data_IF_657893812776
#
_entry.id   IF_657893812776
#
_cell.length_a   1.000
_cell.length_b   1.000
_cell.length_c   1.000
_cell.angle_alpha   90.00
_cell.angle_beta   90.00
_cell.angle_gamma   90.00
#
_symmetry.space_group_name_H-M   'P 1'
#
loop_
_entity.id
_entity.type
_entity.pdbx_description
1 polymer ?
#
# COMPACT_ATOMS: atom_id res chain seq x y z
N UNK A 1 -5.51 11.74 -14.79
CA UNK A 1 -6.82 10.82 -14.84
C UNK A 1 -7.53 10.62 -16.34
N UNK A 2 -6.90 11.02 -17.56
CA UNK A 2 -6.51 11.12 -18.87
C UNK A 2 -6.83 10.20 -19.64
N UNK A 3 -5.73 8.85 -19.16
CA UNK A 3 -5.92 7.85 -19.83
C UNK A 3 -6.95 6.93 -20.10
N UNK A 4 -8.31 6.73 -18.96
CA UNK A 4 -9.16 5.79 -19.14
C UNK A 4 -10.04 6.60 -20.49
N UNK A 5 -9.95 8.19 -20.42
CA UNK A 5 -11.11 8.47 -21.30
C UNK A 5 -10.49 8.67 -23.22
N UNK A 6 -9.20 8.16 -23.12
CA UNK A 6 -8.30 8.50 -24.44
C UNK A 6 -8.30 6.94 -24.93
N UNK A 7 -8.98 6.20 -23.94
CA UNK A 7 -8.82 4.36 -24.19
C UNK A 7 -9.49 4.34 -25.61
N UNK A 8 -9.39 3.46 -26.44
CA UNK A 8 -9.72 3.00 -27.71
C UNK A 8 -11.05 2.35 -27.20
N UNK A 9 -10.98 1.63 -26.08
CA UNK A 9 -12.46 1.44 -25.39
C UNK A 9 -13.92 2.46 -25.46
N UNK A 10 -13.40 3.74 -25.24
CA UNK A 10 -13.88 4.90 -24.84
C UNK A 10 -14.54 5.46 -26.09
N UNK A 11 -13.36 5.73 -27.22
CA UNK A 11 -13.35 6.36 -28.33
C UNK A 11 -13.79 5.36 -29.55
N UNK A 12 -13.41 3.79 -29.79
CA UNK A 12 -13.87 3.29 -30.68
C UNK A 12 -14.83 1.99 -30.11
N UNK A 13 -15.45 1.69 -29.20
CA UNK A 13 -15.92 0.05 -28.83
C UNK A 13 -16.32 -0.74 -29.86
N UNK A 14 -15.57 -1.88 -29.93
CA UNK A 14 -16.23 -3.08 -30.79
C UNK A 14 -17.77 -2.72 -30.26
N UNK A 15 -18.25 -3.32 -31.79
CA UNK A 15 -19.73 -3.49 -31.81
C UNK A 15 -20.13 -4.99 -31.15
N UNK A 16 -19.85 -5.93 -31.37
CA UNK A 16 -19.98 -7.84 -31.22
C UNK A 16 -19.21 -7.68 -29.60
N UNK A 17 -20.26 -8.13 -28.52
CA UNK A 17 -19.70 -8.65 -27.63
C UNK A 17 -18.25 -9.18 -27.36
N UNK A 18 -18.07 -10.42 -27.85
CA UNK A 18 -17.02 -10.77 -27.72
C UNK A 18 -15.70 -10.29 -28.10
N UNK A 19 -15.48 -9.47 -28.71
CA UNK A 19 -15.12 -8.68 -29.38
C UNK A 19 -14.43 -7.45 -27.96
N UNK A 20 -15.50 -6.47 -27.69
CA UNK A 20 -15.67 -5.65 -26.86
C UNK A 20 -14.99 -6.19 -25.42
N UNK A 21 -15.09 -7.21 -24.95
CA UNK A 21 -15.10 -7.98 -23.98
C UNK A 21 -13.86 -8.30 -23.82
N UNK A 22 -12.72 -8.70 -25.72
CA UNK A 22 -10.88 -8.84 -25.80
C UNK A 22 -10.63 -7.75 -25.61
N UNK A 23 -11.22 -6.41 -26.26
CA UNK A 23 -11.05 -4.76 -26.22
C UNK A 23 -10.87 -4.39 -24.44
N UNK A 24 -11.63 -4.82 -23.74
CA UNK A 24 -11.59 -4.18 -22.17
C UNK A 24 -10.39 -5.32 -21.24
N UNK A 25 -10.42 -6.54 -21.76
CA UNK A 25 -9.77 -7.27 -20.86
C UNK A 25 -8.51 -6.54 -21.19
N UNK A 26 -7.48 -6.37 -23.01
CA UNK A 26 -6.43 -6.07 -22.73
C UNK A 26 -6.06 -4.37 -22.43
N UNK A 27 -6.88 -3.99 -22.79
CA UNK A 27 -6.76 -2.23 -22.34
C UNK A 27 -7.07 -1.48 -20.93
N UNK A 28 -7.36 -2.95 -20.13
CA UNK A 28 -7.44 -3.07 -18.27
C UNK A 28 -6.22 -3.25 -18.14
N UNK A 29 -5.23 -4.49 -18.95
CA UNK A 29 -4.73 -5.02 -18.54
C UNK A 29 -3.47 -3.85 -19.09
N UNK A 30 -3.23 -3.09 -19.91
CA UNK A 30 -2.40 -2.26 -20.26
C UNK A 30 -2.01 -1.03 -19.54
N UNK A 31 -3.40 -0.53 -18.90
CA UNK A 31 -3.85 0.76 -18.15
C UNK A 31 -3.45 0.07 -16.73
N UNK A 32 -3.88 -1.08 -16.03
CA UNK A 32 -3.09 -1.53 -14.83
C UNK A 32 -1.61 -1.45 -14.82
N UNK A 33 -1.00 -2.08 -16.03
CA UNK A 33 0.54 -2.28 -15.82
C UNK A 33 1.34 -0.92 -15.95
N UNK A 34 0.79 -0.06 -16.97
CA UNK A 34 1.17 1.44 -16.81
C UNK A 34 1.35 2.26 -15.20
N UNK A 35 -0.36 1.71 -14.38
CA UNK A 35 -0.28 3.29 -13.25
C UNK A 35 0.00 1.73 -12.07
N UNK A 36 0.06 1.09 -12.22
CA UNK A 36 0.39 0.18 -10.87
C UNK A 36 1.25 -1.26 -11.27
N UNK A 37 1.96 -0.39 -11.95
CA UNK A 37 3.51 -1.56 -11.64
C UNK A 37 4.07 -2.11 -10.56
N UNK A 38 4.31 -3.47 -10.83
CA UNK A 38 4.48 -4.25 -9.82
C UNK A 38 5.54 -3.66 -8.61
N UNK A 39 5.19 -3.12 -7.47
CA UNK A 39 6.54 -2.65 -6.97
C UNK A 39 7.31 -4.09 -6.75
N UNK A 40 8.56 -4.18 -6.69
CA UNK A 40 9.45 -5.08 -5.82
C UNK A 40 9.77 -4.04 -5.00
N UNK A 41 9.12 -4.22 -3.59
CA UNK A 41 9.80 -4.03 -2.32
C UNK A 41 10.64 -4.61 -1.93
N UNK A 42 12.08 -4.35 -1.40
CA UNK A 42 13.12 -5.19 -1.15
C UNK A 42 12.65 -4.97 0.25
N UNK A 43 12.31 -5.84 0.97
CA UNK A 43 12.05 -5.73 2.62
C UNK A 43 13.65 -5.90 2.91
N UNK A 44 13.70 -4.86 3.37
CA UNK A 44 15.00 -4.41 4.32
C UNK A 44 15.62 -4.60 5.29
N UNK A 45 16.46 -6.27 5.44
CA UNK A 45 16.33 -6.77 6.67
C UNK A 45 17.11 -5.66 7.13
N UNK A 46 16.80 -5.55 8.63
CA UNK A 46 16.89 -4.90 9.81
C UNK A 46 18.38 -5.57 9.89
N UNK A 47 19.61 -4.73 9.81
CA UNK A 47 21.12 -6.04 10.96
C UNK A 47 20.86 -5.76 11.79
N UNK A 48 21.19 -7.12 12.15
CA UNK A 48 21.39 -7.54 13.92
C UNK A 48 21.90 -6.66 14.89
N UNK A 49 21.22 -6.44 16.20
CA UNK A 49 21.74 -5.61 16.97
C UNK A 49 22.33 -6.35 18.19
N UNK A 50 23.79 -6.30 17.96
CA UNK A 50 24.27 -7.52 19.09
C UNK A 50 23.90 -7.42 20.22
N UNK A 51 23.79 -5.66 20.73
CA UNK A 51 24.14 -5.06 21.64
C UNK A 51 22.51 -5.14 22.23
N UNK A 52 21.43 -5.39 21.69
CA UNK A 52 20.32 -5.65 22.30
C UNK A 52 19.47 -6.95 22.31
N UNK A 53 20.41 -7.10 23.62
CA UNK A 53 19.78 -8.46 24.56
C UNK A 53 18.88 -8.75 25.14
N UNK A 54 17.91 -9.59 25.49
CA UNK A 54 17.02 -9.83 25.93
C UNK A 54 16.63 -9.38 27.14
N UNK A 55 16.90 -8.69 27.83
CA UNK A 55 17.29 -7.70 28.97
C UNK A 55 16.66 -6.43 29.06
N UNK A 56 17.16 -5.79 27.82
CA UNK A 56 17.42 -4.74 27.45
C UNK A 56 16.10 -4.18 26.73
N UNK A 57 15.89 -4.97 25.81
CA UNK A 57 14.18 -5.54 25.30
C UNK A 57 13.02 -5.59 26.25
N UNK A 58 13.33 -6.43 27.48
CA UNK A 58 12.75 -6.47 28.37
C UNK A 58 12.05 -5.18 28.75
N UNK A 59 13.25 -5.23 29.74
CA UNK A 59 13.44 -3.90 30.45
C UNK A 59 12.65 -2.39 29.21
N UNK A 60 12.91 -2.20 27.95
CA UNK A 60 12.05 -1.31 27.32
C UNK A 60 10.45 -1.67 27.20
N UNK A 61 9.94 -3.06 27.53
CA UNK A 61 8.64 -3.05 27.45
C UNK A 61 7.82 -2.80 28.22
N UNK A 62 7.99 -2.43 29.39
CA UNK A 62 7.05 -1.72 30.57
C UNK A 62 7.00 -0.13 29.69
N UNK A 63 7.97 0.43 29.92
CA UNK A 63 8.07 2.01 29.39
C UNK A 63 6.88 2.39 28.53
N UNK A 64 7.25 1.26 27.39
CA UNK A 64 6.62 1.44 26.08
C UNK A 64 5.15 1.29 26.14
N UNK A 65 4.64 0.39 27.25
CA UNK A 65 3.22 -0.03 27.66
C UNK A 65 2.87 0.95 28.16
N UNK A 66 3.19 1.96 29.46
CA UNK A 66 2.71 2.89 29.80
C UNK A 66 2.55 3.81 28.87
N UNK A 67 3.44 4.61 28.00
CA UNK A 67 3.53 5.26 27.34
C UNK A 67 2.13 5.03 26.18
N UNK A 68 2.04 4.11 25.50
CA UNK A 68 0.72 3.59 25.07
C UNK A 68 -0.64 3.99 25.70
N UNK A 69 -0.59 3.73 26.98
CA UNK A 69 -1.81 3.43 27.82
C UNK A 69 -1.86 5.14 28.17
N UNK A 70 -0.77 5.96 28.70
CA UNK A 70 -0.69 7.63 28.73
C UNK A 70 -1.41 7.96 27.04
N UNK A 71 -0.49 7.66 26.21
CA UNK A 71 -1.06 8.84 24.57
C UNK A 71 -2.35 8.36 24.60
N UNK A 72 -3.48 6.98 25.17
CA UNK A 72 -4.45 6.34 24.81
C UNK A 72 -5.42 7.38 25.62
N UNK A 73 -4.49 7.49 26.82
CA UNK A 73 -5.73 8.13 28.15
C UNK A 73 -5.63 9.77 28.26
N UNK A 74 -4.76 10.38 27.44
CA UNK A 74 -4.56 11.80 27.59
C UNK A 74 -6.07 12.46 26.49
N UNK A 75 -6.97 12.95 26.95
CA UNK A 75 -7.82 13.45 26.77
C UNK A 75 -7.41 14.84 26.25
N UNK A 76 -7.92 15.06 25.25
CA UNK A 76 -8.30 16.52 24.44
C UNK A 76 -8.23 17.93 25.07
N UNK A 77 -8.02 17.83 26.82
CA UNK A 77 -7.52 18.93 27.40
C UNK A 77 -6.44 19.70 27.62
N UNK A 78 -6.08 20.38 26.44
CA UNK A 78 -5.30 21.28 26.74
C UNK A 78 -5.74 22.89 27.41
N UNK A 79 -5.55 23.42 28.31
CA UNK A 79 -5.88 24.86 28.68
C UNK A 79 -6.02 25.61 27.62
#
# INVERSE_FOLDING_TARGET
MTDIITADLVTHPKEHVFDLYKQYREIRKTLLDKHASIKNESVSQKPPAPWMTPEIIQSKRRPRYLERVWRKSRSRYTP
#
